data_IF_533284956412
#
_entry.id   IF_533284956412
#
_cell.length_a   1.000
_cell.length_b   1.000
_cell.length_c   1.000
_cell.angle_alpha   90.00
_cell.angle_beta   90.00
_cell.angle_gamma   90.00
#
_symmetry.space_group_name_H-M   'P 1'
#
loop_
_entity.id
_entity.type
_entity.pdbx_description
1 polymer ?
#
# COMPACT_ATOMS: atom_id res chain seq x y z
N UNK A 1 0.61 15.62 10.45
CA UNK A 1 -0.42 14.59 10.22
C UNK A 1 0.22 13.46 9.47
N UNK A 2 0.12 11.83 10.33
CA UNK A 2 0.79 10.84 10.00
C UNK A 2 -0.11 10.24 9.14
N UNK A 3 0.69 9.19 8.20
CA UNK A 3 -0.37 8.31 7.78
C UNK A 3 -1.52 7.79 8.03
N UNK A 4 -2.81 7.88 7.19
CA UNK A 4 -3.84 7.44 7.33
C UNK A 4 -3.79 5.76 7.31
N UNK A 5 -2.86 5.63 6.19
CA UNK A 5 -3.17 4.13 6.06
C UNK A 5 -1.64 3.50 5.86
N UNK A 6 -0.71 3.06 6.42
CA UNK A 6 0.38 2.01 6.23
C UNK A 6 0.45 0.78 5.93
N UNK A 7 1.01 0.51 4.47
CA UNK A 7 1.06 -0.95 4.07
C UNK A 7 2.85 -0.94 4.10
N UNK A 8 3.01 -2.62 4.55
CA UNK A 8 4.23 -2.91 4.98
C UNK A 8 4.32 -4.25 4.18
N UNK A 9 4.83 -4.46 2.76
CA UNK A 9 5.12 -5.82 2.34
C UNK A 9 6.53 -6.25 2.55
N UNK A 10 6.81 -7.78 2.93
CA UNK A 10 7.76 -8.71 3.14
C UNK A 10 7.87 -9.37 1.90
N UNK A 11 9.45 -9.85 1.63
CA UNK A 11 9.54 -10.77 0.81
C UNK A 11 9.53 -10.58 -0.87
N UNK A 12 9.20 -9.07 -1.04
CA UNK A 12 9.01 -8.50 -2.17
C UNK A 12 9.77 -8.48 -3.54
N UNK A 13 8.88 -9.10 -4.46
CA UNK A 13 9.05 -9.03 -6.08
C UNK A 13 8.57 -8.32 -7.30
N UNK A 14 9.37 -7.80 -7.97
CA UNK A 14 8.39 -7.15 -8.76
C UNK A 14 8.22 -7.99 -10.04
N UNK A 15 6.89 -8.52 -10.26
CA UNK A 15 5.80 -9.40 -11.03
C UNK A 15 6.27 -8.77 -12.31
N UNK A 16 6.07 -7.53 -12.56
CA UNK A 16 6.09 -6.50 -13.80
C UNK A 16 6.63 -5.22 -13.63
N UNK A 17 7.28 -4.39 -14.81
CA UNK A 17 6.62 -3.42 -14.98
C UNK A 17 6.13 -3.11 -16.73
N UNK A 18 5.23 -2.34 -16.74
CA UNK A 18 4.17 -1.43 -18.22
C UNK A 18 4.93 -0.46 -17.88
N UNK A 19 5.56 0.48 -19.35
CA UNK A 19 5.73 1.51 -18.97
C UNK A 19 4.52 2.46 -20.41
N UNK A 20 3.59 3.60 -19.03
CA UNK A 20 2.48 3.72 -20.29
C UNK A 20 2.87 5.27 -20.19
N UNK A 21 3.64 5.20 -21.63
CA UNK A 21 3.68 6.52 -22.78
C UNK A 21 2.65 7.18 -22.97
N UNK A 22 2.14 8.12 -22.13
CA UNK A 22 1.08 9.20 -22.49
C UNK A 22 1.33 10.30 -23.63
N UNK A 23 1.72 10.17 -24.74
CA UNK A 23 2.16 10.87 -26.06
C UNK A 23 1.19 11.31 -26.51
N UNK A 24 -0.48 10.84 -26.32
CA UNK A 24 -1.11 10.98 -27.05
C UNK A 24 -2.11 11.78 -26.32
N UNK A 25 -2.02 11.92 -24.84
CA UNK A 25 -3.01 13.31 -23.79
C UNK A 25 -2.28 14.38 -23.80
N UNK A 26 -2.40 15.37 -24.15
CA UNK A 26 -2.09 16.86 -24.08
C UNK A 26 -2.11 17.09 -22.85
N UNK A 27 -0.76 17.40 -22.44
CA UNK A 27 0.04 17.45 -20.84
C UNK A 27 0.30 16.29 -20.54
N UNK A 28 -0.22 15.01 -20.97
CA UNK A 28 0.16 13.66 -20.53
C UNK A 28 1.78 13.35 -19.66
N UNK A 29 1.97 13.58 -18.51
CA UNK A 29 3.29 12.98 -18.39
C UNK A 29 3.60 11.58 -18.38
N UNK A 30 4.62 10.93 -18.59
CA UNK A 30 5.17 9.56 -19.14
C UNK A 30 4.59 8.98 -17.06
N UNK A 31 4.14 7.59 -17.54
CA UNK A 31 3.97 7.06 -16.16
C UNK A 31 4.37 5.12 -16.08
N UNK A 32 4.34 4.60 -14.96
CA UNK A 32 4.36 3.38 -15.25
C UNK A 32 3.63 2.65 -14.23
N UNK A 33 3.54 1.37 -14.62
CA UNK A 33 2.83 0.54 -13.57
C UNK A 33 3.78 -0.42 -12.99
N UNK A 34 3.70 -0.46 -11.86
CA UNK A 34 4.93 -1.05 -11.15
C UNK A 34 4.12 -2.28 -10.49
N UNK A 35 4.01 -3.85 -10.57
CA UNK A 35 2.79 -4.66 -10.01
C UNK A 35 4.23 -5.63 -9.04
N UNK A 36 3.73 -6.10 -7.54
CA UNK A 36 4.54 -6.52 -6.62
C UNK A 36 3.90 -7.98 -6.22
N UNK A 37 4.58 -8.87 -6.29
CA UNK A 37 4.47 -10.18 -5.61
C UNK A 37 4.68 -10.00 -3.82
N UNK A 38 4.47 -10.03 -3.13
CA UNK A 38 4.79 -10.18 -1.56
C UNK A 38 4.70 -11.63 -0.41
N UNK A 39 5.25 -12.10 0.32
CA UNK A 39 4.73 -13.12 1.07
C UNK A 39 4.22 -12.53 2.09
N UNK A 40 4.18 -11.51 2.67
CA UNK A 40 3.22 -10.90 4.00
C UNK A 40 3.04 -9.72 3.35
N UNK A 41 2.04 -9.35 4.14
CA UNK A 41 1.36 -8.07 4.10
C UNK A 41 1.31 -7.63 5.76
N UNK A 42 1.27 -6.70 5.99
CA UNK A 42 0.96 -5.91 7.16
C UNK A 42 0.28 -4.45 7.38
N UNK A 43 -1.04 -3.92 7.61
CA UNK A 43 -1.30 -3.05 7.27
C UNK A 43 -1.71 -2.37 8.98
N UNK A 44 -1.44 -0.80 8.82
CA UNK A 44 -1.72 0.16 10.27
C UNK A 44 -3.03 0.53 9.13
N UNK A 45 -4.07 1.18 10.32
CA UNK A 45 -4.93 2.15 10.09
C UNK A 45 -5.02 3.47 10.97
N UNK A 46 -4.57 4.36 10.84
CA UNK A 46 -4.87 5.39 12.03
C UNK A 46 -6.15 5.88 11.78
N UNK A 47 -7.37 5.08 12.61
CA UNK A 47 -8.81 6.69 12.98
C UNK A 47 -8.32 7.51 13.21
N UNK A 48 -9.48 8.29 12.15
CA UNK A 48 -9.08 10.07 12.88
C UNK A 48 -10.70 9.97 13.91
N UNK A 49 -10.31 10.93 14.79
CA UNK A 49 -11.22 11.65 15.63
C UNK A 49 -12.10 12.64 14.77
N UNK A 50 -13.51 12.35 15.06
CA UNK A 50 -14.45 13.63 14.08
C UNK A 50 -14.37 14.68 14.82
N UNK A 51 -13.82 14.89 15.89
CA UNK A 51 -13.74 16.43 16.61
C UNK A 51 -12.83 17.21 15.47
N UNK A 52 -11.38 16.85 15.45
CA UNK A 52 -10.02 17.53 15.37
C UNK A 52 -9.23 17.09 14.11
N UNK A 53 -9.63 15.75 13.92
CA UNK A 53 -9.19 14.82 12.61
C UNK A 53 -7.60 14.10 13.00
N UNK A 54 -7.33 14.45 14.85
CA UNK A 54 -6.17 13.76 15.32
C UNK A 54 -6.40 12.12 15.03
N UNK A 55 -5.30 11.67 15.62
CA UNK A 55 -5.42 10.10 15.72
C UNK A 55 -6.06 9.93 16.85
N UNK A 56 -7.00 8.75 16.31
CA UNK A 56 -8.29 8.68 17.63
C UNK A 56 -8.03 6.69 17.44
N UNK A 57 -7.03 6.04 17.66
CA UNK A 57 -6.71 5.04 17.32
C UNK A 57 -6.24 3.95 16.09
N UNK A 58 -5.44 2.91 16.55
CA UNK A 58 -4.93 2.10 15.24
C UNK A 58 -5.14 0.95 15.26
N UNK A 59 -5.89 0.44 14.02
CA UNK A 59 -6.08 -0.90 13.72
C UNK A 59 -5.15 -1.17 12.93
N UNK A 60 -4.65 -2.77 13.70
CA UNK A 60 -3.55 -3.74 12.59
C UNK A 60 -3.99 -4.88 12.37
N UNK A 61 -4.26 -5.02 11.14
CA UNK A 61 -3.54 -6.25 10.20
C UNK A 61 -3.01 -6.75 9.75
N UNK A 62 -3.08 -8.31 9.61
CA UNK A 62 -1.68 -8.49 8.64
C UNK A 62 -2.26 -10.25 8.10
N UNK A 63 -1.40 -10.50 7.36
CA UNK A 63 -1.67 -12.08 6.47
C UNK A 63 0.10 -12.71 6.15
N UNK A 64 0.21 -13.66 6.20
CA UNK A 64 1.48 -14.56 6.17
C UNK A 64 0.61 -15.40 4.95
N UNK A 65 1.26 -14.89 3.91
CA UNK A 65 0.57 -15.76 2.77
C UNK A 65 1.66 -17.10 2.50
N UNK A 66 2.79 -17.09 3.17
CA UNK A 66 3.68 -18.34 2.97
C UNK A 66 3.47 -18.98 3.88
N UNK A 67 2.58 -19.35 4.57
CA UNK A 67 2.44 -20.03 6.07
C UNK A 67 0.96 -19.99 6.20
N UNK A 68 0.30 -18.83 5.08
CA UNK A 68 -1.56 -18.96 5.55
C UNK A 68 -1.94 -18.83 6.30
N UNK A 69 -1.62 -17.92 7.35
CA UNK A 69 -1.77 -17.80 9.30
C UNK A 69 -2.21 -16.23 9.05
N UNK A 70 -2.19 -15.58 10.20
CA UNK A 70 -2.44 -14.19 10.48
C UNK A 70 -1.50 -13.82 11.13
N UNK A 71 -0.89 -12.44 10.45
CA UNK A 71 0.82 -12.27 10.98
C UNK A 71 0.81 -11.53 12.05
N UNK A 72 -0.67 -10.29 12.13
CA UNK A 72 -0.68 -9.12 12.68
C UNK A 72 -1.68 -8.90 12.93
#
# INVERSE_FOLDING_TARGET
>A
LGASLEIKLEEVILSSVSLNGNGSVENGFPTETIRLNYGRIKMLYTQQKRSDGQGGGQVVGGWDGIKNKVYA
#
